data_IF_785236314086
#
_entry.id   IF_785236314086
#
_cell.length_a   1.000
_cell.length_b   1.000
_cell.length_c   1.000
_cell.angle_alpha   90.00
_cell.angle_beta   90.00
_cell.angle_gamma   90.00
#
_symmetry.space_group_name_H-M   'P 1'
#
loop_
_entity.id
_entity.type
_entity.pdbx_description
1 polymer ?
#
# COMPACT_ATOMS: atom_id res chain seq x y z
N UNK A 1 -3.52 -26.06 -54.73
CA UNK A 1 -2.60 -25.77 -53.88
C UNK A 1 -2.86 -24.66 -52.78
N UNK A 2 -3.68 -25.28 -51.88
CA UNK A 2 -4.23 -24.42 -50.39
C UNK A 2 -2.95 -24.15 -49.58
N UNK A 3 -2.94 -22.86 -49.10
CA UNK A 3 -1.75 -22.39 -47.83
C UNK A 3 -2.65 -22.26 -46.57
N UNK A 4 -2.35 -23.89 -46.05
CA UNK A 4 -2.67 -24.05 -44.60
C UNK A 4 -1.98 -22.84 -43.81
N UNK A 5 -2.72 -21.70 -43.65
CA UNK A 5 -2.24 -20.53 -42.45
C UNK A 5 -2.35 -21.45 -41.32
N UNK A 6 -1.35 -21.80 -40.56
CA UNK A 6 -0.95 -22.51 -39.20
C UNK A 6 -1.05 -20.84 -38.44
N UNK A 7 -2.10 -20.43 -38.21
CA UNK A 7 -2.10 -19.34 -36.75
C UNK A 7 -1.71 -19.79 -35.41
N UNK A 8 0.43 -19.76 -35.03
CA UNK A 8 0.47 -19.91 -34.09
C UNK A 8 0.17 -18.96 -33.28
N UNK A 9 -0.77 -19.20 -32.36
CA UNK A 9 -1.21 -18.00 -30.79
C UNK A 9 -0.36 -18.34 -30.06
N UNK A 10 0.53 -17.77 -30.44
CA UNK A 10 2.19 -18.16 -29.32
C UNK A 10 1.25 -17.41 -28.03
N UNK A 11 1.58 -18.22 -26.75
CA UNK A 11 0.69 -17.78 -25.39
C UNK A 11 1.99 -16.77 -25.16
N UNK A 12 1.20 -15.60 -24.86
CA UNK A 12 2.06 -14.58 -24.26
C UNK A 12 2.02 -14.52 -23.16
N UNK A 13 2.24 -16.00 -21.99
CA UNK A 13 2.63 -15.68 -20.77
C UNK A 13 2.85 -15.04 -20.27
N UNK A 14 2.13 -13.78 -20.30
CA UNK A 14 2.81 -12.57 -19.16
C UNK A 14 3.91 -13.26 -18.01
N UNK A 15 4.68 -13.72 -17.52
CA UNK A 15 5.79 -13.88 -16.38
C UNK A 15 5.00 -13.30 -15.20
N UNK A 16 4.57 -14.10 -14.56
CA UNK A 16 4.22 -13.97 -13.42
C UNK A 16 5.14 -14.40 -12.25
N UNK A 17 5.67 -13.53 -11.41
CA UNK A 17 7.09 -12.87 -10.47
C UNK A 17 6.14 -13.68 -9.17
N UNK A 18 6.87 -13.81 -8.20
CA UNK A 18 6.90 -13.55 -6.60
C UNK A 18 8.01 -12.67 -6.31
N UNK A 19 7.40 -11.29 -5.79
CA UNK A 19 7.99 -10.36 -5.28
C UNK A 19 7.87 -10.86 -3.63
N UNK A 20 9.45 -10.65 -3.39
CA UNK A 20 10.00 -10.65 -1.76
C UNK A 20 10.18 -9.52 -1.27
N UNK A 21 9.43 -8.84 -0.08
CA UNK A 21 9.14 -7.04 0.36
C UNK A 21 9.73 -7.49 2.10
N UNK A 22 10.89 -6.42 2.35
CA UNK A 22 11.14 -7.02 3.77
C UNK A 22 11.25 -5.47 3.97
N UNK A 23 10.54 -4.72 5.44
CA UNK A 23 10.37 -3.85 5.65
C UNK A 23 11.47 -3.92 7.25
N UNK A 24 12.10 -3.25 7.59
CA UNK A 24 12.65 -2.51 8.98
C UNK A 24 12.33 -1.56 9.24
N UNK A 25 12.00 -1.20 10.79
CA UNK A 25 11.57 0.42 11.30
C UNK A 25 11.20 0.24 12.61
N UNK A 26 10.89 1.28 12.82
CA UNK A 26 10.42 1.36 14.90
C UNK A 26 8.93 2.61 14.74
N UNK A 27 8.17 2.26 15.44
CA UNK A 27 7.17 2.77 15.54
C UNK A 27 6.88 3.52 16.82
N UNK A 28 5.90 4.74 16.97
CA UNK A 28 6.20 5.18 18.25
C UNK A 28 5.02 6.23 18.50
N UNK A 29 4.12 6.33 19.33
CA UNK A 29 3.74 6.96 19.94
C UNK A 29 3.59 8.53 20.41
N UNK A 30 3.72 9.79 19.65
CA UNK A 30 3.78 10.86 20.30
C UNK A 30 2.73 11.68 20.67
N UNK A 31 2.69 10.89 22.12
CA UNK A 31 1.46 11.83 23.13
C UNK A 31 1.92 11.79 24.64
N UNK A 32 0.94 12.95 25.22
CA UNK A 32 1.04 12.89 26.43
C UNK A 32 0.52 11.99 27.35
N UNK A 33 -0.36 10.80 26.91
CA UNK A 33 -1.15 10.04 27.80
C UNK A 33 0.08 9.26 28.69
N UNK A 34 -0.98 8.69 29.53
CA UNK A 34 -0.43 7.67 30.88
C UNK A 34 -0.67 6.54 29.62
N UNK A 35 0.35 5.51 30.21
CA UNK A 35 0.05 4.08 29.86
C UNK A 35 0.69 3.52 28.85
N UNK A 36 0.87 4.62 28.23
CA UNK A 36 1.07 4.40 26.23
C UNK A 36 2.54 3.94 26.42
N UNK A 37 3.52 3.55 27.21
CA UNK A 37 4.45 2.74 26.88
C UNK A 37 4.63 1.19 27.17
N UNK A 38 3.11 0.79 27.27
CA UNK A 38 2.43 -0.73 27.23
C UNK A 38 1.64 -0.85 26.10
N UNK A 39 1.67 -0.08 25.20
CA UNK A 39 1.11 -0.39 24.15
C UNK A 39 1.60 -0.96 23.21
N UNK A 40 0.56 -1.72 22.71
CA UNK A 40 1.32 -3.09 21.27
C UNK A 40 0.68 -2.30 19.87
N UNK A 41 1.50 -2.26 19.43
CA UNK A 41 1.48 -1.61 17.66
C UNK A 41 1.43 -3.21 17.08
N UNK A 42 -0.03 -3.23 16.13
CA UNK A 42 0.07 -4.34 15.15
C UNK A 42 0.73 -3.25 13.64
N UNK A 43 1.59 -3.77 13.09
CA UNK A 43 2.69 -3.48 11.96
C UNK A 43 2.35 -4.16 10.51
N UNK A 44 1.27 -4.46 9.94
CA UNK A 44 0.83 -5.19 8.48
C UNK A 44 2.04 -4.49 7.22
N UNK A 45 1.89 -5.27 6.56
CA UNK A 45 2.67 -5.20 5.32
C UNK A 45 1.91 -5.43 4.42
N UNK A 46 1.53 -4.58 3.98
CA UNK A 46 0.29 -4.66 2.42
C UNK A 46 0.44 -4.42 1.12
N UNK A 47 -0.05 -5.08 0.11
CA UNK A 47 0.49 -5.06 -1.26
C UNK A 47 -0.64 -3.55 -1.71
N UNK A 48 -0.57 -3.06 -2.58
CA UNK A 48 -1.76 -2.00 -3.19
C UNK A 48 -1.51 -2.74 -5.06
N UNK A 49 -2.75 -3.23 -5.21
CA UNK A 49 -2.90 -3.77 -6.65
C UNK A 49 -2.60 -3.20 -7.67
N UNK A 50 -2.27 -3.58 -8.67
CA UNK A 50 -2.48 -2.83 -9.88
C UNK A 50 -3.76 -3.36 -10.21
N UNK A 51 -4.72 -2.29 -10.22
CA UNK A 51 -6.01 -2.22 -11.17
C UNK A 51 -5.72 -2.24 -12.60
N UNK A 52 -5.46 -3.48 -13.54
CA UNK A 52 -4.93 -3.34 -14.86
C UNK A 52 -5.37 -4.70 -15.48
N UNK A 53 -6.36 -5.69 -14.57
CA UNK A 53 -6.85 -7.01 -14.95
C UNK A 53 -8.20 -6.54 -15.68
N UNK A 54 -8.31 -6.99 -16.98
CA UNK A 54 -9.43 -6.76 -17.98
C UNK A 54 -10.60 -6.71 -17.30
N UNK A 55 -11.07 -7.14 -16.05
CA UNK A 55 -12.13 -7.25 -15.38
C UNK A 55 -12.34 -7.03 -13.95
N UNK A 56 -11.71 -5.34 -14.18
CA UNK A 56 -11.87 -4.42 -12.57
C UNK A 56 -12.54 -4.51 -11.91
N UNK A 57 -13.56 -5.49 -10.79
CA UNK A 57 -14.21 -5.80 -9.98
C UNK A 57 -13.87 -6.85 -8.37
N UNK A 58 -12.57 -6.63 -8.66
CA UNK A 58 -12.64 -7.64 -7.15
C UNK A 58 -11.23 -7.65 -7.30
N UNK A 59 -10.52 -6.52 -6.79
CA UNK A 59 -8.98 -6.77 -5.79
C UNK A 59 -9.12 -5.70 -4.05
N UNK A 60 -9.21 -6.64 -3.38
CA UNK A 60 -8.90 -6.00 -2.02
C UNK A 60 -7.35 -6.13 -1.78
N UNK A 61 -6.85 -4.79 -1.25
CA UNK A 61 -5.48 -4.63 -0.79
C UNK A 61 -4.73 -6.34 0.24
N UNK A 62 -4.07 -6.48 -0.75
CA UNK A 62 -3.24 -8.02 0.12
C UNK A 62 -2.40 -7.82 1.20
N UNK A 63 -2.72 -8.35 2.28
CA UNK A 63 -1.92 -8.79 3.39
C UNK A 63 -0.96 -9.82 3.19
N UNK A 64 0.44 -9.13 2.85
CA UNK A 64 2.01 -10.33 2.73
C UNK A 64 2.30 -10.76 4.30
N UNK A 65 2.16 -9.72 5.25
CA UNK A 65 2.15 -10.44 6.35
C UNK A 65 1.79 -9.38 7.82
N UNK A 66 2.24 -9.87 8.73
CA UNK A 66 2.19 -8.33 9.96
C UNK A 66 2.96 -9.03 10.79
N UNK A 67 3.62 -7.72 11.81
CA UNK A 67 3.92 -8.29 13.28
C UNK A 67 2.97 -6.89 14.40
N UNK A 68 4.11 -7.44 15.33
CA UNK A 68 3.48 -6.63 16.54
C UNK A 68 4.67 -6.45 17.35
N UNK A 69 4.46 -5.30 17.68
CA UNK A 69 5.63 -4.57 18.57
C UNK A 69 4.98 -3.91 19.61
N UNK A 70 5.69 -3.66 20.84
CA UNK A 70 5.61 -2.61 22.11
C UNK A 70 6.21 -1.39 21.14
N UNK A 71 5.63 -0.38 21.58
CA UNK A 71 5.52 1.16 21.57
C UNK A 71 6.95 1.75 21.69
N UNK A 72 7.66 1.86 20.77
CA UNK A 72 9.18 2.63 19.98
C UNK A 72 9.95 1.37 19.86
N UNK A 73 10.00 0.09 19.78
CA UNK A 73 10.43 -1.54 19.59
C UNK A 73 10.51 -1.19 18.12
N UNK A 74 11.74 -1.75 17.74
CA UNK A 74 11.66 -2.03 16.57
C UNK A 74 11.12 -3.46 15.92
N UNK A 75 11.14 -3.27 14.45
CA UNK A 75 10.29 -4.10 13.93
C UNK A 75 10.99 -4.81 12.58
N UNK A 76 10.66 -5.90 11.84
CA UNK A 76 11.34 -6.63 10.54
C UNK A 76 10.04 -7.52 10.59
N UNK A 77 9.31 -7.41 9.20
CA UNK A 77 8.02 -7.56 8.38
C UNK A 77 8.50 -7.66 7.06
N UNK A 78 8.57 -9.01 7.00
CA UNK A 78 8.44 -9.62 5.36
C UNK A 78 7.59 -10.63 5.12
N UNK A 79 7.33 -10.34 3.56
CA UNK A 79 6.09 -10.91 2.94
C UNK A 79 6.80 -11.56 1.70
N UNK A 80 5.29 -11.74 0.93
CA UNK A 80 5.97 -11.84 -0.61
C UNK A 80 3.94 -12.07 -0.97
N UNK A 81 4.33 -11.17 -2.22
CA UNK A 81 2.96 -11.53 -3.57
C UNK A 81 3.70 -11.24 -4.87
N UNK A 82 2.49 -12.30 -5.27
CA UNK A 82 2.65 -12.77 -6.73
C UNK A 82 1.80 -11.64 -7.65
N UNK A 83 2.28 -11.34 -8.67
CA UNK A 83 1.77 -9.98 -9.42
C UNK A 83 2.63 -9.78 -10.58
N UNK A 84 1.47 -9.09 -11.52
CA UNK A 84 1.72 -8.80 -13.07
C UNK A 84 2.69 -7.83 -12.59
N UNK A 85 3.64 -7.31 -12.76
CA UNK A 85 4.90 -5.98 -12.98
C UNK A 85 5.08 -5.67 -11.44
N UNK A 86 5.17 -4.09 -11.01
CA UNK A 86 5.98 -3.88 -9.95
C UNK A 86 4.76 -3.73 -8.75
N UNK A 87 5.72 -4.10 -7.42
CA UNK A 87 4.94 -4.23 -6.37
C UNK A 87 4.87 -2.48 -5.57
N UNK A 88 3.50 -2.80 -5.19
CA UNK A 88 3.15 -0.83 -4.11
C UNK A 88 2.85 -1.60 -3.50
N UNK A 89 4.06 -1.61 -2.49
CA UNK A 89 3.76 -2.31 -1.03
C UNK A 89 3.72 -0.87 0.31
N UNK A 90 2.96 -0.77 1.24
CA UNK A 90 2.66 0.04 2.18
C UNK A 90 2.59 -0.79 3.39
N UNK A 91 2.86 0.04 4.83
CA UNK A 91 2.32 -0.57 5.83
C UNK A 91 1.00 0.32 6.15
N UNK A 92 -0.15 -0.90 7.17
CA UNK A 92 -0.82 -0.28 7.41
C UNK A 92 -0.21 -1.02 9.50
N UNK A 93 -0.26 0.45 9.86
CA UNK A 93 -0.21 0.39 11.41
C UNK A 93 -1.40 0.25 12.41
N UNK A 94 -1.42 -0.31 12.70
CA UNK A 94 -2.87 -0.42 14.23
C UNK A 94 -2.68 0.01 15.12
N UNK A 95 -2.91 1.11 16.00
CA UNK A 95 -1.98 1.56 17.48
C UNK A 95 -3.23 2.08 18.16
N UNK A 96 -3.63 1.80 19.37
CA UNK A 96 -4.40 2.58 20.35
C UNK A 96 -3.22 3.52 21.52
N UNK A 97 -3.04 4.57 20.90
CA UNK A 97 -2.29 5.11 21.47
C UNK A 97 -2.74 6.58 22.49
N UNK A 98 -3.94 6.90 21.27
CA UNK A 98 -4.71 7.36 22.67
C UNK A 98 -6.64 7.18 21.93
N UNK A 99 -7.45 6.61 22.66
CA UNK A 99 -8.67 6.62 22.59
C UNK A 99 -9.22 4.91 21.91
N UNK A 100 -9.99 4.95 20.35
CA UNK A 100 -9.90 3.66 20.02
C UNK A 100 -8.93 3.10 19.23
N UNK A 101 -9.07 1.87 18.95
CA UNK A 101 -8.32 1.36 17.88
C UNK A 101 -8.02 2.22 16.39
N UNK A 102 -7.03 2.59 16.24
CA UNK A 102 -7.08 3.63 15.04
C UNK A 102 -5.81 3.06 14.08
N UNK A 103 -6.03 2.96 12.94
CA UNK A 103 -4.99 2.71 11.28
C UNK A 103 -4.09 3.95 11.22
N UNK A 104 -2.77 3.92 10.53
CA UNK A 104 -2.19 4.65 9.93
C UNK A 104 -1.20 4.01 9.10
N UNK A 105 -1.54 4.64 7.78
CA UNK A 105 -0.88 3.87 6.49
C UNK A 105 0.60 4.30 6.44
N UNK A 106 1.65 3.92 5.86
CA UNK A 106 2.70 4.72 5.65
C UNK A 106 2.92 4.00 4.06
N UNK A 107 3.59 5.05 2.77
CA UNK A 107 3.63 4.32 1.57
C UNK A 107 5.23 4.25 1.98
N UNK A 108 5.85 3.17 0.94
CA UNK A 108 7.15 2.62 0.79
C UNK A 108 7.88 3.43 -0.11
N UNK A 109 7.13 3.64 -1.22
CA UNK A 109 7.22 4.16 -2.62
C UNK A 109 9.26 4.96 -2.45
N UNK A 110 9.15 6.03 -1.96
CA UNK A 110 10.26 6.53 -1.32
C UNK A 110 11.41 5.86 -0.70
N UNK A 111 11.26 4.92 -0.09
CA UNK A 111 11.76 4.40 1.30
C UNK A 111 12.74 2.98 0.75
N UNK A 112 12.56 2.97 -0.85
CA UNK A 112 13.36 1.59 -1.28
C UNK A 112 14.75 1.96 -1.28
N UNK A 113 15.14 0.71 -0.54
CA UNK A 113 17.04 0.63 -0.33
C UNK A 113 18.29 0.18 -0.64
N UNK A 114 17.59 -0.83 -1.22
CA UNK A 114 18.60 -2.01 -1.85
C UNK A 114 17.76 -3.08 -1.90
N UNK A 115 18.06 -4.68 -3.22
CA UNK A 115 17.97 -5.33 -3.30
C UNK A 115 18.89 -6.38 -2.51
N UNK A 116 18.32 -7.32 -1.76
CA UNK A 116 19.18 -8.21 -1.02
C UNK A 116 18.91 -9.67 -1.36
N UNK A 117 19.37 -10.62 -2.36
CA UNK A 117 18.97 -12.11 -2.38
C UNK A 117 17.48 -11.79 -3.03
N UNK A 118 17.26 -10.84 -4.07
CA UNK A 118 15.80 -10.95 -4.66
C UNK A 118 14.75 -10.82 -3.21
N UNK A 119 15.14 -9.96 -2.63
CA UNK A 119 14.35 -9.88 -1.35
C UNK A 119 14.34 -8.37 -1.34
N UNK A 120 13.47 -7.44 -1.82
CA UNK A 120 13.47 -5.74 -1.55
C UNK A 120 13.62 -5.30 -0.45
N UNK A 121 14.22 -4.53 0.43
CA UNK A 121 14.41 -4.05 1.57
C UNK A 121 14.14 -2.87 1.13
N UNK A 122 13.29 -2.46 2.76
CA UNK A 122 12.56 -0.88 3.23
C UNK A 122 12.91 -0.34 4.03
N UNK A 123 13.88 1.06 4.44
CA UNK A 123 14.32 1.00 6.18
C UNK A 123 13.35 2.57 6.54
N UNK A 124 12.90 1.97 7.49
CA UNK A 124 12.00 3.33 7.82
C UNK A 124 12.79 3.87 9.03
N UNK A 125 12.95 5.27 8.83
CA UNK A 125 13.35 5.94 10.38
C UNK A 125 12.38 6.11 10.98
N UNK A 126 12.48 6.30 12.54
CA UNK A 126 11.63 6.60 13.55
C UNK A 126 10.85 7.77 13.12
N UNK A 127 11.12 8.90 12.72
CA UNK A 127 10.14 9.88 12.64
C UNK A 127 8.89 9.48 11.24
N UNK A 128 9.36 8.19 10.46
CA UNK A 128 8.49 7.84 9.00
C UNK A 128 7.03 7.45 10.06
N UNK A 129 7.21 6.43 11.08
CA UNK A 129 6.16 6.12 11.78
C UNK A 129 6.03 6.52 13.29
N UNK A 130 6.18 8.02 13.50
CA UNK A 130 5.78 8.40 14.48
C UNK A 130 4.35 9.00 14.35
N UNK A 131 3.58 8.64 15.52
CA UNK A 131 2.02 8.27 15.76
C UNK A 131 1.77 9.69 16.54
N UNK A 132 0.98 10.34 15.92
CA UNK A 132 0.62 11.85 16.34
C UNK A 132 -1.12 11.21 17.20
N UNK A 133 -1.43 12.19 18.10
CA UNK A 133 -2.70 11.75 19.01
C UNK A 133 -3.61 12.48 18.49
N UNK A 134 -3.58 13.11 17.49
CA UNK A 134 -4.97 13.77 16.73
C UNK A 134 -6.66 12.64 16.31
N UNK A 135 -7.60 13.21 17.24
CA UNK A 135 -8.52 12.30 17.48
C UNK A 135 -9.04 12.19 15.71
N UNK A 136 -8.89 12.73 15.07
CA UNK A 136 -9.12 13.37 13.70
C UNK A 136 -8.03 13.51 12.57
N UNK A 137 -6.97 13.30 12.90
CA UNK A 137 -6.28 13.20 11.55
C UNK A 137 -6.30 12.62 10.26
N UNK A 138 -7.22 13.10 9.43
CA UNK A 138 -7.33 12.36 8.42
C UNK A 138 -6.08 12.26 7.41
N UNK A 139 -4.92 12.61 7.74
CA UNK A 139 -3.48 11.96 6.87
C UNK A 139 -3.35 10.82 7.57
N UNK A 140 -4.05 10.42 8.42
CA UNK A 140 -3.77 8.81 9.05
C UNK A 140 -4.70 7.63 7.86
N UNK A 141 -5.60 8.58 7.80
CA UNK A 141 -6.27 7.86 6.85
C UNK A 141 -6.33 7.96 5.16
N UNK A 142 -5.63 8.75 4.65
CA UNK A 142 -5.62 8.78 3.67
C UNK A 142 -4.41 8.47 3.01
N UNK A 143 -4.25 7.19 2.69
CA UNK A 143 -4.02 6.37 1.53
C UNK A 143 -5.02 6.05 0.24
N UNK A 144 -6.11 6.91 0.73
CA UNK A 144 -6.81 6.76 -0.63
C UNK A 144 -6.43 6.77 -2.25
N UNK A 145 -6.21 5.68 -2.74
CA UNK A 145 -5.77 5.60 -3.74
C UNK A 145 -5.78 7.00 -4.77
N UNK A 146 -4.39 7.31 -5.06
CA UNK A 146 -3.43 8.17 -5.73
C UNK A 146 -4.73 7.77 -7.17
N UNK A 147 -5.43 8.72 -7.47
CA UNK A 147 -6.74 8.85 -8.58
C UNK A 147 -5.49 8.58 -10.04
N UNK A 148 -5.86 7.97 -10.69
CA UNK A 148 -5.12 7.45 -12.19
C UNK A 148 -4.91 9.18 -12.68
N UNK A 149 -3.56 9.35 -12.51
CA UNK A 149 -3.05 10.69 -13.60
C UNK A 149 -2.92 10.24 -14.94
N UNK A 150 -4.60 10.88 -15.11
CA UNK A 150 -4.27 11.39 -16.62
C UNK A 150 -5.70 10.77 -17.08
N UNK A 151 -6.59 11.40 -17.34
CA UNK A 151 -7.01 11.51 -18.41
C UNK A 151 -8.17 12.85 -18.52
N UNK A 152 -7.67 14.44 -18.91
CA UNK A 152 -8.16 15.48 -19.03
C UNK A 152 -9.63 15.15 -19.97
N UNK A 153 -10.87 15.25 -19.38
CA UNK A 153 -11.80 14.66 -20.27
C UNK A 153 -12.32 16.85 -19.94
N UNK A 154 -12.14 17.20 -21.26
CA UNK A 154 -12.76 18.22 -21.21
C UNK A 154 -14.50 18.38 -21.13
N UNK A 155 -14.71 18.88 -19.80
CA UNK A 155 -16.32 19.28 -19.27
C UNK A 155 -17.21 20.25 -20.62
N UNK A 156 -17.40 19.50 -21.78
CA UNK A 156 -18.36 20.29 -22.41
C UNK A 156 -19.57 20.48 -21.67
N UNK A 157 -19.95 21.34 -21.36
CA UNK A 157 -20.91 21.54 -20.36
C UNK A 157 -22.40 22.22 -21.77
N UNK A 158 -23.56 21.49 -20.94
CA UNK A 158 -24.55 21.60 -21.62
C UNK A 158 -25.63 22.96 -21.14
N UNK A 159 -25.36 23.94 -22.41
CA UNK A 159 -26.35 25.04 -22.01
C UNK A 159 -28.03 24.82 -22.12
N UNK A 160 -28.03 25.20 -20.70
CA UNK A 160 -29.90 25.19 -20.34
C UNK A 160 -30.45 26.63 -20.32
N UNK A 161 -30.70 26.34 -21.54
CA UNK A 161 -31.57 27.99 -21.45
C UNK A 161 -32.63 27.56 -20.97
N UNK A 162 -33.27 28.55 -20.15
CA UNK A 162 -34.98 28.12 -19.72
C UNK A 162 -35.65 29.16 -20.74
N UNK A 163 -36.59 28.54 -21.58
CA UNK A 163 -37.60 29.33 -22.01
C UNK A 163 -38.72 29.82 -21.04
N UNK A 164 -38.59 30.89 -20.54
CA UNK A 164 -39.91 31.45 -20.31
C UNK A 164 -39.96 33.32 -20.35
#
# INVERSE_FOLDING_TARGET
MGIVGVVLIGCLIAPVWSTRVRVTGSCKCDCPAPGKDAETINVILMERDMGETFLNVLDPDDVMNQTTINNGNKFTVEGSQWELGKIDPYLKVTHQCVGPLMPKYINLENKFTKEVEGVQVYDLESKDCLISCQANDNSQNKVEALAPKGLGAEIVTPNNNPEK
#
